data_IF_035932483737
#
_entry.id   IF_035932483737
#
_cell.length_a   1.000
_cell.length_b   1.000
_cell.length_c   1.000
_cell.angle_alpha   90.00
_cell.angle_beta   90.00
_cell.angle_gamma   90.00
#
_symmetry.space_group_name_H-M   'P 1'
#
loop_
_entity.id
_entity.type
_entity.pdbx_description
1 polymer ?
#
# COMPACT_ATOMS: atom_id res chain seq x y z
N UNK A 1 -23.24 4.24 4.23
CA UNK A 1 -21.90 5.01 4.55
C UNK A 1 -22.90 6.57 4.86
N UNK A 2 -21.97 6.92 5.77
CA UNK A 2 -22.37 8.34 6.33
C UNK A 2 -21.22 9.21 5.79
N UNK A 3 -21.64 9.75 4.79
CA UNK A 3 -20.88 11.05 4.10
C UNK A 3 -20.50 12.44 4.49
N UNK A 4 -21.43 12.32 5.62
CA UNK A 4 -20.36 13.55 6.59
C UNK A 4 -19.24 13.06 7.17
N UNK A 5 -19.46 11.88 7.47
CA UNK A 5 -18.26 10.93 8.36
C UNK A 5 -17.06 11.32 7.53
N UNK A 6 -17.25 10.44 6.07
CA UNK A 6 -16.76 10.59 5.53
C UNK A 6 -15.82 11.68 4.52
N UNK A 7 -16.35 13.13 4.93
CA UNK A 7 -15.95 14.45 4.39
C UNK A 7 -15.26 14.31 5.62
N UNK A 8 -15.32 14.41 6.87
CA UNK A 8 -14.57 14.56 8.23
C UNK A 8 -13.60 13.90 8.00
N UNK A 9 -13.39 12.39 7.34
CA UNK A 9 -12.27 11.79 7.53
C UNK A 9 -11.09 12.14 6.41
N UNK A 10 -11.43 12.49 5.51
CA UNK A 10 -10.66 13.20 4.21
C UNK A 10 -10.15 14.46 4.54
N UNK A 11 -10.81 15.04 4.83
CA UNK A 11 -10.37 16.71 5.56
C UNK A 11 -9.61 16.56 6.60
N UNK A 12 -8.97 15.34 7.68
CA UNK A 12 -8.19 14.99 8.68
C UNK A 12 -7.09 14.97 8.05
N UNK A 13 -7.62 13.52 7.02
CA UNK A 13 -6.35 13.59 6.33
C UNK A 13 -5.41 14.55 5.83
N UNK A 14 -6.66 14.92 4.79
CA UNK A 14 -5.86 16.37 4.21
C UNK A 14 -5.18 17.80 4.76
N UNK A 15 -4.90 17.94 6.41
CA UNK A 15 -4.63 18.64 7.82
C UNK A 15 -3.39 17.52 8.20
N UNK A 16 -2.90 16.51 7.85
CA UNK A 16 -2.03 15.64 7.98
C UNK A 16 -1.03 15.94 6.77
N UNK A 17 0.08 16.45 6.63
CA UNK A 17 1.15 17.28 5.55
C UNK A 17 2.10 16.30 5.86
N UNK A 18 2.58 15.54 7.16
CA UNK A 18 3.43 14.33 7.31
C UNK A 18 2.97 13.25 6.40
N UNK A 19 1.85 12.76 6.69
CA UNK A 19 0.96 11.74 6.14
C UNK A 19 0.72 12.00 4.23
N UNK A 20 0.28 12.97 4.00
CA UNK A 20 0.53 13.10 2.65
C UNK A 20 1.80 12.82 2.11
N UNK A 21 2.99 13.64 2.21
CA UNK A 21 4.02 13.95 2.02
C UNK A 21 4.60 12.05 1.43
N UNK A 22 4.34 11.24 2.65
CA UNK A 22 5.00 10.22 2.60
C UNK A 22 4.06 8.81 1.54
N UNK A 23 2.67 9.44 2.05
CA UNK A 23 1.81 8.90 1.00
C UNK A 23 1.75 9.12 -0.72
N UNK A 24 1.92 10.56 -0.62
CA UNK A 24 1.59 11.03 -2.34
C UNK A 24 2.83 12.00 -2.97
N UNK A 25 4.15 11.97 -1.74
CA UNK A 25 4.79 12.52 -2.85
C UNK A 25 6.33 11.90 -2.81
N UNK A 26 6.22 11.20 -1.42
CA UNK A 26 7.34 10.36 -1.62
C UNK A 26 8.00 9.12 -2.69
N UNK A 27 6.39 8.44 -3.17
CA UNK A 27 6.97 7.51 -4.10
C UNK A 27 7.29 7.67 -5.30
N UNK A 28 6.56 9.08 -5.89
CA UNK A 28 6.80 9.64 -7.22
C UNK A 28 8.31 10.05 -7.15
N UNK A 29 8.69 11.22 -5.92
CA UNK A 29 10.19 11.41 -5.30
C UNK A 29 11.27 10.73 -5.54
N UNK A 30 11.04 9.15 -4.84
CA UNK A 30 11.87 8.28 -4.88
C UNK A 30 12.24 7.61 -6.34
N UNK A 31 11.10 8.00 -7.26
CA UNK A 31 11.11 7.39 -8.79
C UNK A 31 11.71 8.18 -9.55
N UNK A 32 11.86 9.50 -9.62
CA UNK A 32 12.43 10.44 -9.57
C UNK A 32 13.93 10.46 -9.68
N UNK A 33 14.36 10.16 -7.83
CA UNK A 33 15.80 9.84 -7.42
C UNK A 33 16.48 8.62 -8.04
N UNK A 34 15.45 7.75 -8.28
CA UNK A 34 16.02 6.48 -8.99
C UNK A 34 16.28 6.80 -10.80
N UNK A 35 15.16 6.93 -11.12
CA UNK A 35 15.61 7.80 -12.23
C UNK A 35 16.52 8.96 -12.86
N UNK A 36 17.46 10.20 -11.62
CA UNK A 36 18.22 10.69 -12.07
C UNK A 36 19.64 10.29 -12.10
N UNK A 37 19.91 8.58 -11.96
CA UNK A 37 20.48 8.30 -11.96
C UNK A 37 20.88 8.10 -12.98
N UNK A 38 22.03 7.87 -14.53
CA UNK A 38 22.22 7.83 -15.72
C UNK A 38 22.29 6.03 -15.92
N UNK A 39 22.95 5.51 -15.04
CA UNK A 39 22.81 3.88 -15.30
C UNK A 39 21.70 3.37 -14.89
N UNK A 40 20.70 3.65 -14.64
CA UNK A 40 19.14 3.17 -14.04
C UNK A 40 18.68 3.29 -15.40
N UNK A 41 18.75 4.47 -16.46
CA UNK A 41 17.86 4.49 -17.41
C UNK A 41 18.32 3.90 -18.42
N UNK A 42 19.89 3.21 -18.58
CA UNK A 42 20.15 2.25 -19.76
C UNK A 42 19.74 0.71 -19.23
N UNK A 43 19.17 -0.10 -20.49
CA UNK A 43 18.78 -0.98 -20.72
C UNK A 43 19.28 -2.21 -19.86
N UNK A 44 19.62 -2.97 -18.82
CA UNK A 44 20.54 -3.84 -18.49
C UNK A 44 20.29 -5.44 -18.85
N UNK A 45 21.44 -6.52 -19.25
CA UNK A 45 21.21 -7.42 -19.82
C UNK A 45 20.72 -8.07 -18.75
N UNK A 46 20.83 -8.22 -17.22
CA UNK A 46 20.93 -9.30 -16.18
C UNK A 46 19.48 -8.77 -15.94
N UNK A 47 18.88 -8.09 -16.66
CA UNK A 47 17.13 -7.29 -15.80
C UNK A 47 16.31 -7.52 -18.05
N UNK A 48 16.50 -8.56 -17.88
CA UNK A 48 16.42 -8.93 -19.71
C UNK A 48 15.77 -7.66 -20.37
N UNK A 49 16.89 -6.75 -20.26
CA UNK A 49 16.85 -5.94 -21.39
C UNK A 49 16.03 -4.45 -20.51
N UNK A 50 15.34 -4.89 -19.68
CA UNK A 50 14.61 -3.82 -18.79
C UNK A 50 15.27 -2.34 -17.94
N UNK A 51 15.33 -1.10 -17.80
CA UNK A 51 15.76 -0.20 -16.90
C UNK A 51 15.33 -0.28 -15.82
N UNK A 52 16.53 -0.47 -14.81
CA UNK A 52 16.46 -0.25 -13.38
C UNK A 52 14.99 0.69 -13.21
N UNK A 53 14.45 1.55 -13.53
CA UNK A 53 13.70 2.98 -13.47
C UNK A 53 12.66 1.91 -13.53
N UNK A 54 12.29 1.20 -14.88
CA UNK A 54 11.04 0.77 -15.33
C UNK A 54 10.82 -0.56 -13.55
N UNK A 55 11.87 -1.09 -13.37
CA UNK A 55 11.19 -2.41 -12.84
C UNK A 55 11.05 -1.38 -11.52
N UNK A 56 11.62 -0.85 -10.94
CA UNK A 56 11.07 0.36 -9.58
C UNK A 56 9.75 0.98 -9.84
N UNK A 57 9.21 0.70 -10.73
CA UNK A 57 7.81 1.53 -11.03
C UNK A 57 6.46 0.72 -10.13
N UNK A 58 6.62 -0.81 -10.14
CA UNK A 58 5.64 -1.62 -9.57
C UNK A 58 6.04 -1.06 -8.06
N UNK A 59 7.08 -1.34 -7.73
CA UNK A 59 7.71 -1.07 -5.91
C UNK A 59 7.30 0.47 -5.66
N UNK A 60 7.66 1.56 -6.46
CA UNK A 60 7.36 2.83 -5.81
C UNK A 60 5.49 3.00 -5.73
N UNK A 61 5.24 2.11 -6.47
CA UNK A 61 3.47 2.18 -6.32
C UNK A 61 2.71 1.82 -4.85
N UNK A 62 3.90 0.42 -4.76
CA UNK A 62 3.32 -0.13 -3.53
C UNK A 62 4.06 0.51 -2.06
N UNK A 63 5.29 1.47 -2.34
CA UNK A 63 5.29 2.51 -1.38
C UNK A 63 4.46 3.11 -0.69
N UNK A 64 3.76 3.63 -1.64
CA UNK A 64 3.10 4.54 -1.06
C UNK A 64 1.43 3.59 -0.68
N UNK A 65 1.30 2.47 -1.33
CA UNK A 65 0.32 2.02 -0.22
C UNK A 65 0.45 0.89 0.71
N UNK A 66 1.97 0.63 1.17
CA UNK A 66 2.40 0.57 2.16
C UNK A 66 2.27 1.33 3.37
N UNK A 67 2.49 2.51 2.65
CA UNK A 67 2.65 3.66 3.80
C UNK A 67 1.10 4.33 4.48
N UNK A 68 0.29 4.12 3.18
CA UNK A 68 -0.91 4.56 3.36
C UNK A 68 -1.83 3.54 4.65
N UNK A 69 -1.15 1.88 3.99
CA UNK A 69 -2.07 1.15 5.08
C UNK A 69 -1.45 0.67 6.43
N UNK A 70 -0.28 0.54 6.12
CA UNK A 70 0.36 0.07 7.29
C UNK A 70 0.72 1.10 8.27
N UNK A 71 0.86 2.17 8.17
CA UNK A 71 1.81 3.68 9.16
C UNK A 71 0.85 3.97 9.23
N UNK A 72 0.47 5.04 8.24
CA UNK A 72 -1.03 6.40 8.47
C UNK A 72 -2.17 5.54 9.22
N UNK A 73 -2.87 4.54 8.62
CA UNK A 73 -4.18 4.12 8.91
C UNK A 73 -4.27 3.73 10.36
N UNK A 74 -3.58 2.93 10.60
CA UNK A 74 -3.21 2.64 12.69
C UNK A 74 -3.32 3.32 13.50
N UNK A 75 -2.67 4.36 13.50
CA UNK A 75 -2.25 5.66 14.14
C UNK A 75 -3.33 6.36 14.14
N UNK A 76 -4.24 7.08 12.82
CA UNK A 76 -5.42 7.46 12.91
C UNK A 76 -6.66 6.70 14.22
N UNK A 77 -6.99 5.45 13.64
CA UNK A 77 -7.89 4.44 14.48
C UNK A 77 -7.84 4.30 15.41
N UNK A 78 -6.03 4.10 16.27
CA UNK A 78 -5.43 4.24 17.42
C UNK A 78 -5.81 5.25 18.03
N UNK A 79 -5.47 6.23 17.71
CA UNK A 79 -5.89 7.76 18.00
C UNK A 79 -7.20 7.89 18.26
N UNK A 80 -8.40 7.78 17.82
CA UNK A 80 -9.58 7.33 18.20
C UNK A 80 -10.06 6.83 19.19
N UNK A 81 -9.23 5.81 19.67
CA UNK A 81 -9.49 4.65 20.94
C UNK A 81 -8.95 5.53 21.14
N UNK A 82 -7.49 5.88 21.74
CA UNK A 82 -6.67 6.16 22.47
C UNK A 82 -7.28 7.65 23.30
N UNK A 83 -7.78 8.70 22.46
CA UNK A 83 -8.71 9.64 22.83
C UNK A 83 -10.56 9.58 23.13
N UNK A 84 -10.68 8.52 23.38
CA UNK A 84 -11.94 8.39 23.50
C UNK A 84 -13.34 8.49 22.65
N UNK A 85 -12.81 9.05 21.18
CA UNK A 85 -13.94 9.16 20.35
C UNK A 85 -15.00 8.38 20.14
N UNK A 86 -14.13 6.65 20.16
CA UNK A 86 -14.85 5.83 19.48
C UNK A 86 -16.40 5.62 20.42
N UNK A 87 -15.95 5.79 22.11
CA UNK A 87 -16.57 5.38 23.19
C UNK A 87 -17.80 6.72 23.13
N UNK A 88 -17.48 7.84 22.90
CA UNK A 88 -18.67 9.16 22.64
C UNK A 88 -18.99 8.80 21.42
N UNK A 89 -18.44 8.27 20.74
CA UNK A 89 -19.48 7.87 18.95
C UNK A 89 -20.45 7.11 19.84
N UNK A 90 -20.17 6.32 20.48
CA UNK A 90 -21.59 5.00 20.90
C UNK A 90 -22.68 5.39 21.30
N UNK A 91 -22.89 6.42 21.79
CA UNK A 91 -23.74 7.55 22.71
C UNK A 91 -24.58 8.54 21.69
N UNK A 92 -24.11 8.24 20.45
CA UNK A 92 -24.32 8.81 19.04
C UNK A 92 -25.08 7.91 18.06
N UNK A 93 -26.19 8.36 17.39
CA UNK A 93 -26.38 7.38 16.48
C UNK A 93 -25.80 6.93 15.12
N UNK A 94 -24.65 7.43 15.41
CA UNK A 94 -23.07 6.82 13.81
C UNK A 94 -22.79 5.65 14.95
N UNK A 95 -22.72 4.67 13.77
CA UNK A 95 -22.17 3.49 13.96
C UNK A 95 -20.84 3.44 13.76
N UNK A 96 -20.52 2.94 14.89
CA UNK A 96 -18.73 2.99 14.94
C UNK A 96 -17.80 2.22 13.52
N UNK A 97 -18.81 0.90 13.08
CA UNK A 97 -18.42 0.89 11.45
C UNK A 97 -18.38 1.65 10.57
N UNK A 98 -19.06 2.55 10.59
CA UNK A 98 -19.17 3.65 9.52
C UNK A 98 -17.56 4.75 10.14
N UNK A 99 -17.20 4.77 10.70
CA UNK A 99 -15.86 5.68 11.13
C UNK A 99 -14.46 4.38 10.61
N UNK A 100 -14.62 2.99 10.91
CA UNK A 100 -13.68 2.38 10.33
C UNK A 100 -14.40 2.25 8.34
N UNK A 101 -14.77 1.90 8.18
CA UNK A 101 -15.27 2.22 6.92
C UNK A 101 -14.91 3.49 6.03
N UNK A 102 -14.89 4.56 6.23
CA UNK A 102 -14.74 6.18 6.25
C UNK A 102 -13.01 6.22 5.83
N UNK A 103 -12.58 5.72 6.90
CA UNK A 103 -10.87 5.69 7.49
C UNK A 103 -10.23 4.76 6.06
N UNK A 104 -11.02 3.15 6.09
CA UNK A 104 -10.58 2.20 5.25
C UNK A 104 -10.82 2.98 3.94
N UNK A 105 -11.84 4.21 3.00
CA UNK A 105 -11.82 4.33 1.96
C UNK A 105 -11.07 5.86 1.89
N UNK A 106 -10.81 6.38 2.53
CA UNK A 106 -10.11 7.73 2.36
C UNK A 106 -8.71 7.31 2.13
N UNK A 107 -8.13 6.44 3.04
CA UNK A 107 -6.70 5.85 2.90
C UNK A 107 -6.62 4.92 1.64
N UNK A 108 -7.74 4.27 0.96
CA UNK A 108 -7.97 3.50 -0.27
C UNK A 108 -7.95 4.67 -1.09
N UNK A 109 -8.38 5.27 -1.21
CA UNK A 109 -8.19 6.89 -2.44
C UNK A 109 -7.20 7.29 -2.39
N UNK A 110 -6.55 7.55 -1.41
CA UNK A 110 -5.14 7.89 -1.07
C UNK A 110 -3.70 7.28 -1.55
N UNK A 111 -4.15 6.25 -1.58
CA UNK A 111 -3.27 5.08 -2.05
C UNK A 111 -3.00 4.78 -3.53
N UNK A 112 -4.58 5.15 -4.12
CA UNK A 112 -4.69 5.08 -5.36
C UNK A 112 -4.52 6.42 -6.43
N UNK A 113 -4.82 7.02 -5.95
CA UNK A 113 -4.30 8.99 -6.34
C UNK A 113 -2.82 8.54 -6.11
N UNK A 114 -1.93 7.99 -5.09
CA UNK A 114 -0.48 8.03 -5.00
C UNK A 114 -0.03 6.95 -6.43
N UNK A 115 -0.67 5.98 -6.68
CA UNK A 115 0.17 5.18 -7.44
C UNK A 115 -0.14 6.02 -9.02
N UNK A 116 -1.33 6.79 -9.12
CA UNK A 116 -1.73 7.34 -10.24
C UNK A 116 -0.28 8.66 -10.60
N UNK A 117 -0.20 9.50 -9.34
CA UNK A 117 0.48 10.54 -9.52
C UNK A 117 1.88 9.92 -9.43
N UNK A 118 2.42 8.59 -9.24
CA UNK A 118 3.77 8.23 -9.37
C UNK A 118 3.43 7.53 -10.74
N UNK A 119 3.05 7.00 -11.60
CA UNK A 119 2.74 6.41 -12.68
C UNK A 119 3.23 7.61 -13.99
N UNK A 120 1.99 8.42 -13.29
CA UNK A 120 1.99 10.10 -14.21
C UNK A 120 3.46 10.55 -14.05
N UNK A 121 4.00 11.22 -12.95
CA UNK A 121 5.27 11.43 -12.52
C UNK A 121 6.48 10.73 -13.21
N UNK A 122 5.99 9.21 -13.34
CA UNK A 122 7.29 8.61 -13.59
C UNK A 122 7.49 8.41 -15.64
N UNK A 123 6.16 8.74 -15.83
CA UNK A 123 5.98 9.08 -17.32
C UNK A 123 6.62 10.29 -18.18
N UNK A 124 6.57 11.15 -17.03
CA UNK A 124 6.85 12.48 -17.93
C UNK A 124 8.33 12.95 -17.46
N UNK A 125 9.13 12.49 -16.09
CA UNK A 125 9.88 12.76 -15.52
C UNK A 125 10.81 12.03 -16.27
N UNK A 126 10.78 10.52 -16.40
CA UNK A 126 11.83 9.02 -16.17
C UNK A 126 11.31 8.53 -17.65
N UNK A 127 10.07 8.82 -18.39
CA UNK A 127 9.96 8.39 -19.43
C UNK A 127 9.46 6.90 -19.46
N UNK A 128 8.56 6.53 -18.13
CA UNK A 128 8.21 4.97 -17.94
C UNK A 128 7.52 4.81 -18.77
N UNK A 129 7.02 3.31 -19.40
CA UNK A 129 5.97 2.85 -19.81
C UNK A 129 4.57 3.00 -18.95
N UNK A 130 4.18 3.39 -19.25
CA UNK A 130 2.57 2.92 -18.62
C UNK A 130 2.03 1.42 -18.80
N UNK A 131 1.22 0.80 -17.71
CA UNK A 131 0.64 -0.71 -17.48
C UNK A 131 0.65 -0.99 -19.36
N UNK A 132 0.97 -1.79 -20.08
CA UNK A 132 -0.17 -2.46 -21.38
C UNK A 132 -1.07 -2.84 -21.51
N UNK A 133 -1.14 -3.80 -19.84
CA UNK A 133 -2.22 -4.16 -19.48
C UNK A 133 -3.24 -3.58 -18.32
N UNK A 134 -4.07 -3.09 -18.99
CA UNK A 134 -4.18 -1.99 -17.82
C UNK A 134 -5.66 -2.24 -16.45
N UNK A 135 -6.63 -3.55 -16.99
CA UNK A 135 -7.37 -4.10 -16.40
C UNK A 135 -6.87 -5.03 -15.34
N UNK A 136 -5.58 -5.71 -15.71
CA UNK A 136 -4.87 -6.77 -14.77
C UNK A 136 -4.27 -5.65 -13.93
N UNK A 137 -3.92 -4.69 -14.48
CA UNK A 137 -3.10 -3.86 -13.15
C UNK A 137 -3.65 -2.66 -12.30
N UNK A 138 -4.74 -3.01 -12.84
CA UNK A 138 -6.34 -2.13 -11.79
C UNK A 138 -6.56 -3.33 -10.84
N UNK A 139 -7.15 -4.78 -11.28
CA UNK A 139 -7.27 -5.57 -10.39
C UNK A 139 -6.21 -6.03 -9.32
N UNK A 140 -4.73 -5.92 -9.98
CA UNK A 140 -3.43 -6.07 -8.98
C UNK A 140 -3.31 -4.52 -8.22
N UNK A 141 -3.73 -3.67 -8.10
CA UNK A 141 -3.30 -2.80 -7.96
C UNK A 141 -4.21 -2.19 -6.79
N UNK A 142 -5.94 -3.22 -7.43
CA UNK A 142 -6.89 -2.74 -6.22
C UNK A 142 -7.07 -4.22 -4.74
N UNK A 143 -6.39 -5.16 -5.42
CA UNK A 143 -5.86 -6.41 -4.36
C UNK A 143 -4.63 -5.95 -3.59
N UNK A 144 -3.79 -5.10 -3.80
CA UNK A 144 -2.54 -4.50 -3.16
C UNK A 144 -3.30 -3.28 -2.06
N UNK A 145 -3.70 -2.89 -2.46
CA UNK A 145 -4.40 -1.77 -1.39
C UNK A 145 -5.69 -2.49 -0.65
N UNK A 146 -6.66 -3.27 -0.73
CA UNK A 146 -6.83 -4.25 0.36
C UNK A 146 -6.10 -4.66 1.10
N UNK A 147 -5.00 -6.07 0.65
CA UNK A 147 -3.97 -6.41 1.56
C UNK A 147 -3.69 -4.99 2.27
N UNK A 148 -2.87 -4.20 2.31
CA UNK A 148 -2.28 -2.96 2.97
C UNK A 148 -3.13 -2.73 3.87
N UNK A 149 -4.45 -2.00 3.89
CA UNK A 149 -5.08 -2.17 4.46
C UNK A 149 -5.81 -2.90 5.53
N UNK A 150 -5.57 -4.37 5.08
CA UNK A 150 -5.98 -5.19 6.07
C UNK A 150 -4.95 -5.49 7.09
N UNK A 151 -3.60 -5.65 6.67
CA UNK A 151 -2.65 -5.34 7.31
C UNK A 151 -2.71 -4.12 8.64
N UNK A 152 -2.79 -3.06 8.03
CA UNK A 152 -3.06 -1.73 8.67
C UNK A 152 -4.39 -2.28 9.71
N UNK A 153 -5.24 -3.10 9.23
CA UNK A 153 -6.54 -2.96 10.55
C UNK A 153 -6.24 -3.92 11.47
N UNK A 154 -5.40 -5.21 11.12
CA UNK A 154 -4.85 -5.88 12.57
C UNK A 154 -3.66 -5.09 13.08
N UNK A 155 -2.62 -4.43 12.67
CA UNK A 155 -2.41 -3.41 13.66
C UNK A 155 -2.60 -2.37 14.42
N UNK A 156 -3.91 -1.88 14.15
CA UNK A 156 -4.59 -1.04 14.62
C UNK A 156 -6.32 -2.10 15.29
N UNK A 157 -6.04 -3.20 15.50
CA UNK A 157 -7.12 -4.22 16.14
C UNK A 157 -6.30 -4.56 17.55
N UNK A 158 -4.54 -4.79 17.03
CA UNK A 158 -3.83 -5.46 18.28
C UNK A 158 -3.27 -4.36 18.95
N UNK A 159 -3.81 -3.11 19.04
CA UNK A 159 -2.76 -1.83 19.46
C UNK A 159 -3.61 -1.10 20.17
N UNK A 160 -2.97 -0.81 21.54
CA UNK A 160 -4.07 0.07 22.27
C UNK A 160 -3.72 1.47 22.57
N UNK A 161 -2.62 1.64 21.72
CA UNK A 161 -2.74 3.16 21.76
C UNK A 161 -1.37 3.73 20.47
N UNK A 162 -1.05 5.14 19.81
CA UNK A 162 -0.64 5.24 19.08
C UNK A 162 0.67 5.19 18.99
N UNK A 163 1.53 4.77 20.07
CA UNK A 163 2.60 4.67 20.28
C UNK A 163 2.96 2.75 20.11
N UNK A 164 1.76 2.51 20.46
CA UNK A 164 2.24 0.69 19.98
C UNK A 164 1.41 0.47 18.28
N UNK A 165 1.13 1.22 17.96
CA UNK A 165 0.58 1.07 16.83
C UNK A 165 1.50 1.55 16.31
N UNK A 166 2.32 2.70 16.28
CA UNK A 166 3.48 3.04 15.29
C UNK A 166 5.02 2.15 15.88
N UNK A 167 5.07 1.78 16.65
CA UNK A 167 6.10 0.59 17.00
C UNK A 167 5.54 -1.07 16.10
N UNK A 168 4.71 -1.62 16.13
CA UNK A 168 4.66 -2.36 15.63
C UNK A 168 4.79 -2.22 14.23
N UNK A 169 3.81 -0.80 13.86
CA UNK A 169 3.48 -0.28 12.25
C UNK A 169 5.23 -0.67 11.72
N UNK A 170 6.41 -0.05 12.49
CA UNK A 170 7.45 -0.20 11.95
C UNK A 170 8.19 -1.38 11.93
N UNK A 171 7.89 -1.78 12.85
CA UNK A 171 8.50 -3.40 13.12
C UNK A 171 7.95 -4.35 11.55
N UNK A 172 6.66 -4.10 11.26
CA UNK A 172 5.72 -4.93 9.69
C UNK A 172 6.27 -4.08 8.62
N UNK A 173 6.24 -2.72 8.77
CA UNK A 173 6.77 -1.86 7.72
C UNK A 173 7.88 -2.26 6.55
N UNK A 174 9.39 -2.61 7.00
CA UNK A 174 10.43 -3.11 6.71
C UNK A 174 10.44 -4.25 5.67
N UNK A 175 9.84 -5.43 6.79
CA UNK A 175 10.00 -6.31 6.23
C UNK A 175 8.71 -6.58 4.75
N UNK A 176 8.13 -5.84 5.31
CA UNK A 176 7.08 -5.24 3.75
C UNK A 176 7.51 -4.88 2.75
N UNK A 177 8.50 -4.00 3.00
CA UNK A 177 9.14 -3.02 2.14
C UNK A 177 10.21 -3.91 1.28
N UNK A 178 10.39 -5.09 1.69
CA UNK A 178 11.88 -6.31 1.40
C UNK A 178 11.28 -6.49 0.21
N UNK A 179 10.20 -7.59 0.93
CA UNK A 179 9.09 -8.33 0.18
C UNK A 179 8.36 -7.36 -0.70
N UNK A 180 8.21 -6.14 -1.04
CA UNK A 180 7.66 -5.71 -2.12
C UNK A 180 8.79 -4.89 -3.15
N UNK A 181 10.29 -5.86 -2.61
CA UNK A 181 11.43 -5.53 -3.51
C UNK A 181 12.17 -4.23 -3.60
N UNK A 182 12.43 -3.73 -2.25
CA UNK A 182 12.95 -1.72 -2.28
C UNK A 182 14.22 -1.94 -2.41
N UNK A 183 14.79 -3.00 -1.82
CA UNK A 183 16.18 -2.95 -2.14
C UNK A 183 16.94 -3.83 -3.36
N UNK A 184 15.98 -4.82 -3.22
CA UNK A 184 16.32 -5.71 -4.43
C UNK A 184 14.80 -6.35 -5.41
N UNK A 185 14.96 -5.94 -6.22
CA UNK A 185 13.40 -6.73 -7.06
C UNK A 185 13.49 -8.35 -6.80
N UNK A 186 12.26 -8.44 -6.67
CA UNK A 186 12.08 -9.74 -6.79
C UNK A 186 12.49 -10.52 -7.78
N UNK A 187 12.51 -10.05 -8.63
CA UNK A 187 13.27 -10.64 -10.09
C UNK A 187 14.54 -11.20 -10.33
N UNK A 188 15.06 -10.25 -9.32
CA UNK A 188 16.78 -9.98 -8.63
C UNK A 188 17.36 -10.91 -7.49
N UNK A 189 16.33 -11.66 -6.97
CA UNK A 189 16.24 -12.46 -5.87
C UNK A 189 16.69 -13.79 -5.95
N UNK A 190 17.82 -14.32 -5.05
CA UNK A 190 17.50 -15.83 -5.50
C UNK A 190 16.59 -16.63 -5.10
N UNK A 191 16.51 -17.81 -6.58
CA UNK A 191 15.34 -18.95 -6.18
C UNK A 191 14.73 -18.67 -5.28
N UNK A 192 15.03 -19.18 -4.16
CA UNK A 192 14.13 -19.81 -3.11
C UNK A 192 13.99 -18.58 -2.07
N UNK A 193 14.78 -17.55 -2.17
CA UNK A 193 13.96 -16.59 -1.83
C UNK A 193 12.41 -15.77 -2.40
N UNK A 194 13.25 -15.54 -3.77
CA UNK A 194 12.02 -15.37 -4.68
C UNK A 194 10.60 -16.01 -4.58
N UNK A 195 10.53 -17.23 -4.01
CA UNK A 195 9.64 -18.22 -4.24
C UNK A 195 8.81 -17.93 -3.01
N UNK A 196 10.06 -17.57 -1.74
CA UNK A 196 9.43 -17.19 0.08
C UNK A 196 8.43 -15.75 -0.38
N UNK A 197 8.93 -14.78 -1.21
CA UNK A 197 8.53 -13.51 -1.44
C UNK A 197 7.19 -13.39 -1.99
N UNK A 198 7.17 -14.36 -3.08
CA UNK A 198 5.69 -14.05 -4.10
C UNK A 198 4.58 -15.05 -3.25
N UNK A 199 4.72 -15.96 -2.34
CA UNK A 199 3.53 -15.76 -1.05
C UNK A 199 3.28 -15.20 -0.17
N UNK A 200 3.79 -13.80 -0.31
CA UNK A 200 3.45 -12.70 0.60
C UNK A 200 2.79 -11.89 -0.40
N UNK A 201 1.95 -10.80 0.46
CA UNK A 201 0.84 -10.35 -0.24
C UNK A 201 1.61 -8.98 -1.25
N UNK A 202 3.25 -8.20 -0.71
CA UNK A 202 3.35 -7.53 -1.68
C UNK A 202 4.55 -7.87 -2.49
N UNK A 203 5.19 -8.87 -1.91
CA UNK A 203 5.37 -9.63 -3.27
C UNK A 203 4.72 -10.34 -4.37
N UNK A 204 3.74 -10.63 -4.10
CA UNK A 204 2.82 -11.54 -4.97
C UNK A 204 2.40 -9.80 -6.23
N UNK A 205 2.08 -8.53 -5.39
CA UNK A 205 1.75 -7.77 -5.66
C UNK A 205 3.01 -6.99 -6.73
N UNK A 206 3.85 -6.95 -5.89
CA UNK A 206 5.49 -6.06 -7.15
C UNK A 206 5.19 -7.70 -8.43
N UNK A 207 5.26 -8.62 -8.43
CA UNK A 207 5.02 -9.02 -9.58
C UNK A 207 3.65 -9.17 -10.40
N UNK A 208 2.37 -9.17 -9.96
CA UNK A 208 1.53 -9.11 -10.32
C UNK A 208 0.89 -7.55 -11.58
N UNK A 209 1.57 -6.46 -10.40
CA UNK A 209 2.07 -5.30 -11.03
C UNK A 209 2.95 -5.00 -12.51
N UNK A 210 3.92 -5.81 -12.21
CA UNK A 210 5.42 -5.98 -13.35
C UNK A 210 4.90 -6.71 -14.64
N UNK A 211 4.24 -7.99 -13.93
CA UNK A 211 3.27 -8.82 -15.41
C UNK A 211 2.23 -7.69 -15.97
N UNK A 212 1.69 -7.19 -15.51
CA UNK A 212 0.78 -5.78 -16.10
C UNK A 212 1.22 -4.76 -16.93
N UNK A 213 2.34 -4.31 -16.47
CA UNK A 213 3.54 -3.21 -16.65
C UNK A 213 3.62 -4.17 -18.18
N UNK A 214 4.29 -4.90 -17.83
CA UNK A 214 5.28 -5.80 -19.37
C UNK A 214 4.00 -5.63 -20.09
N UNK A 215 2.62 -6.15 -20.18
CA UNK A 215 1.81 -6.23 -21.18
C UNK A 215 1.23 -8.03 -20.91
N UNK A 216 1.59 -8.27 -20.02
CA UNK A 216 0.83 -9.71 -19.36
C UNK A 216 -0.28 -9.79 -18.85
N UNK A 217 -1.27 -10.70 -18.73
CA UNK A 217 -2.04 -10.47 -17.57
C UNK A 217 -1.08 -11.31 -16.32
N UNK A 218 -1.96 -10.52 -15.05
CA UNK A 218 -1.15 -10.87 -13.93
C UNK A 218 -1.64 -12.36 -13.41
N UNK A 219 -0.56 -12.89 -13.39
CA UNK A 219 -0.35 -14.64 -13.05
C UNK A 219 -1.67 -14.88 -11.85
N UNK A 220 -2.88 -16.00 -11.93
CA UNK A 220 -3.70 -16.43 -11.52
C UNK A 220 -3.04 -16.34 -9.74
N UNK A 221 -2.00 -17.12 -9.64
CA UNK A 221 -1.55 -17.68 -8.51
C UNK A 221 -1.12 -16.41 -7.88
N UNK A 222 -0.64 -15.00 -8.10
CA UNK A 222 0.05 -13.87 -7.64
C UNK A 222 -1.22 -13.20 -6.95
N UNK A 223 -2.34 -13.13 -8.29
CA UNK A 223 -3.79 -12.39 -7.31
C UNK A 223 -4.45 -13.04 -6.25
N UNK A 224 -4.11 -14.63 -6.63
CA UNK A 224 -4.55 -15.68 -5.17
C UNK A 224 -4.18 -15.61 -4.09
N UNK A 225 -2.67 -15.35 -4.04
CA UNK A 225 -2.35 -14.97 -2.72
C UNK A 225 -2.44 -13.74 -2.12
N UNK A 226 -2.80 -12.41 -3.07
CA UNK A 226 -3.19 -11.08 -2.49
C UNK A 226 -4.34 -11.14 -2.02
N UNK A 227 -5.44 -11.68 -2.73
CA UNK A 227 -7.02 -12.31 -2.30
C UNK A 227 -6.83 -13.33 -0.80
N UNK A 228 -6.11 -14.02 -0.81
CA UNK A 228 -5.86 -15.14 0.48
C UNK A 228 -5.94 -13.88 1.59
N UNK A 229 -4.84 -13.04 1.07
CA UNK A 229 -4.45 -12.13 2.95
C UNK A 229 -5.28 -11.18 2.80
N UNK A 230 -5.93 -10.75 1.81
CA UNK A 230 -6.16 -9.72 2.36
C UNK A 230 -8.03 -10.45 3.04
N UNK A 231 -8.27 -11.35 2.81
CA UNK A 231 -9.38 -11.74 3.35
C UNK A 231 -9.08 -12.74 4.89
N UNK A 232 -7.62 -13.50 4.96
CA UNK A 232 -7.22 -13.91 5.94
C UNK A 232 -6.75 -12.46 7.30
N UNK A 233 -6.27 -11.56 7.07
CA UNK A 233 -6.14 -10.20 7.58
C UNK A 233 -7.51 -9.41 8.28
N UNK A 234 -8.75 -9.56 7.25
CA UNK A 234 -9.40 -8.69 7.39
C UNK A 234 -10.29 -9.82 8.47
N UNK A 235 -10.25 -10.89 8.40
CA UNK A 235 -10.70 -11.61 9.41
C UNK A 235 -10.41 -11.69 10.46
N UNK A 236 -8.80 -12.01 10.84
CA UNK A 236 -8.31 -11.71 11.79
C UNK A 236 -8.54 -10.07 12.29
N UNK A 237 -8.50 -9.08 12.05
CA UNK A 237 -8.72 -7.94 12.32
C UNK A 237 -10.21 -7.82 12.88
N UNK A 238 -11.46 -8.18 12.49
CA UNK A 238 -12.77 -8.42 12.51
C UNK A 238 -12.60 -8.91 13.62
N UNK A 239 -12.20 -9.72 14.13
CA UNK A 239 -11.77 -11.31 15.45
C UNK A 239 -11.42 -10.23 16.87
N UNK A 240 -10.04 -9.34 16.29
CA UNK A 240 -9.56 -8.74 17.34
C UNK A 240 -9.59 -7.47 17.62
N UNK A 241 -10.31 -7.30 16.66
CA UNK A 241 -11.17 -5.12 17.00
C UNK A 241 -11.87 -5.32 17.59
N UNK A 242 -11.48 -4.28 19.18
CA UNK A 242 -12.59 -3.99 20.33
C UNK A 242 -12.55 -2.54 20.11
N UNK A 243 -14.12 -2.41 20.33
CA UNK A 243 -14.66 -1.23 20.16
C UNK A 243 -14.12 -0.25 21.87
N UNK A 244 -13.84 -0.60 22.66
CA UNK A 244 -13.42 -0.50 23.82
C UNK A 244 -11.95 0.31 24.12
#
# INVERSE_FOLDING_TARGET
>A
MNTAVLRTEARLLAREPGSLFWILAFPPLLLVILGAVPAFREPQDGLGGLRVVDTYVPVTVLVGMIVAGVQAMPAGLTGYREHGVLRRMATTPVRPSALLSAQMLVHALAAVLSALVTLTVGRLVCDVHLPRQPFGYLMALLLAVLAALALGSVIAAVSRTVKIAGAIGTAVFFPTLFCAGVWLPVPSMPDLLADIVVLTPFGAAAQALGDATAGDWPAWSHLGVMAGWAVLLSAAAARWFRWE
#
